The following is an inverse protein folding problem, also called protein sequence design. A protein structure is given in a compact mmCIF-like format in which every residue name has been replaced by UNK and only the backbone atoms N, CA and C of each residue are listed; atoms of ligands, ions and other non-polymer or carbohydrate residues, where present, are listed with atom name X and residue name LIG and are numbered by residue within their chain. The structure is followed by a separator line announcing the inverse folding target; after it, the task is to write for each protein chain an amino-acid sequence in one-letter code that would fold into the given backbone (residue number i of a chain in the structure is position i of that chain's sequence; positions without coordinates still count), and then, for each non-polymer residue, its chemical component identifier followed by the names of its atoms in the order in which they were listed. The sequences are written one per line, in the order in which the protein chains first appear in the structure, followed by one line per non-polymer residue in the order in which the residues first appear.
data_IF_607757900147
#
_entry.id   IF_607757900147
#
_cell.length_a   1.000
_cell.length_b   1.000
_cell.length_c   1.000
_cell.angle_alpha   90.00
_cell.angle_beta   90.00
_cell.angle_gamma   90.00
#
_symmetry.space_group_name_H-M   'P 1'
#
loop_
_entity.id
_entity.type
_entity.pdbx_description
1 polymer ?
#
# COMPACT_ATOMS: atom_id res chain seq x y z
N UNK A 1 7.05 2.15 -24.63
CA UNK A 1 6.14 3.53 -24.65
C UNK A 1 4.71 3.40 -24.87
N UNK A 2 3.73 3.68 -23.83
CA UNK A 2 2.33 3.26 -23.88
C UNK A 2 2.35 4.17 -24.91
N UNK A 3 0.94 4.06 -25.63
CA UNK A 3 0.06 4.41 -26.55
C UNK A 3 -1.46 4.34 -25.89
N UNK A 4 -2.03 5.15 -26.35
CA UNK A 4 -3.89 5.46 -26.48
C UNK A 4 -3.82 3.99 -27.37
N UNK A 5 -3.39 3.88 -28.57
CA UNK A 5 -3.73 2.72 -29.91
C UNK A 5 -3.83 1.58 -28.47
N UNK A 6 -2.89 1.23 -27.63
CA UNK A 6 -3.02 0.45 -27.02
C UNK A 6 -3.75 -0.34 -26.19
N UNK A 7 -4.83 0.83 -26.04
CA UNK A 7 -6.09 0.22 -25.34
C UNK A 7 -7.37 -0.57 -26.16
N UNK A 8 -7.08 -0.12 -27.26
CA UNK A 8 -7.72 -0.38 -28.55
C UNK A 8 -7.76 -1.63 -29.56
N UNK A 9 -6.40 -2.02 -29.25
CA UNK A 9 -5.64 -2.86 -30.01
C UNK A 9 -4.50 -3.08 -29.27
N UNK A 10 -4.74 -4.05 -27.86
CA UNK A 10 -3.67 -4.70 -27.42
C UNK A 10 -2.73 -5.50 -28.02
N UNK A 11 -1.46 -5.11 -27.24
CA UNK A 11 -0.16 -5.79 -28.06
C UNK A 11 -0.39 -7.26 -27.80
N UNK A 12 -0.45 -8.63 -28.91
CA UNK A 12 -0.33 -9.86 -28.88
C UNK A 12 0.50 -10.05 -27.40
N UNK A 13 -0.14 -10.80 -26.60
CA UNK A 13 0.35 -11.91 -25.46
C UNK A 13 1.64 -12.32 -25.49
N UNK A 14 3.12 -11.49 -24.77
CA UNK A 14 3.53 -11.81 -25.14
C UNK A 14 4.74 -12.37 -23.77
N UNK A 15 5.26 -12.89 -23.47
CA UNK A 15 6.40 -13.26 -21.96
C UNK A 15 7.44 -11.68 -22.31
N UNK A 16 7.47 -11.08 -21.13
CA UNK A 16 8.16 -10.19 -20.65
C UNK A 16 9.57 -10.73 -20.37
N UNK A 17 10.39 -10.21 -20.52
CA UNK A 17 11.91 -10.60 -20.30
C UNK A 17 12.23 -10.37 -18.80
N UNK A 18 13.12 -11.03 -18.10
CA UNK A 18 13.59 -10.86 -16.85
C UNK A 18 13.71 -9.00 -16.72
N UNK A 19 14.58 -8.75 -18.13
CA UNK A 19 14.53 -6.90 -17.46
C UNK A 19 13.80 -5.99 -17.80
N UNK A 20 12.57 -6.70 -18.33
CA UNK A 20 11.21 -6.11 -18.56
C UNK A 20 10.56 -5.79 -16.58
N UNK A 21 10.72 -7.16 -16.22
CA UNK A 21 10.29 -7.48 -15.10
C UNK A 21 10.62 -6.78 -13.79
N UNK A 22 12.50 -6.95 -13.84
CA UNK A 22 12.92 -6.41 -12.86
C UNK A 22 12.59 -5.38 -12.24
N UNK A 23 12.91 -5.16 -10.95
CA UNK A 23 12.10 -4.25 -9.90
C UNK A 23 12.96 -3.09 -10.10
N UNK A 24 12.38 -1.91 -9.90
CA UNK A 24 13.42 -0.51 -9.97
C UNK A 24 13.43 -0.23 -8.69
N UNK A 25 14.30 0.78 -8.01
CA UNK A 25 14.81 1.05 -7.07
C UNK A 25 13.84 2.05 -6.34
N UNK A 26 13.63 3.00 -7.17
CA UNK A 26 12.19 4.16 -7.07
C UNK A 26 10.84 3.47 -6.48
N UNK A 27 10.44 1.81 -7.25
CA UNK A 27 9.45 1.85 -7.28
C UNK A 27 9.40 0.71 -5.76
N UNK A 28 10.72 0.59 -5.59
CA UNK A 28 10.96 -0.59 -4.37
C UNK A 28 10.28 0.56 -3.09
N UNK A 29 11.37 2.12 -3.06
CA UNK A 29 11.27 2.97 -2.72
C UNK A 29 9.99 3.73 -1.93
N UNK A 30 8.95 3.51 -3.11
CA UNK A 30 7.60 4.03 -3.07
C UNK A 30 7.11 2.60 -2.42
N UNK A 31 7.21 1.83 -2.30
CA UNK A 31 6.25 0.74 -2.06
C UNK A 31 6.28 0.55 -0.53
N UNK A 32 7.79 0.85 0.03
CA UNK A 32 8.28 0.84 1.08
C UNK A 32 7.45 1.78 2.25
N UNK A 33 7.77 2.90 1.38
CA UNK A 33 7.60 4.31 2.03
C UNK A 33 5.96 4.16 2.07
N UNK A 34 4.88 3.80 0.86
CA UNK A 34 3.29 4.08 1.26
C UNK A 34 3.03 2.71 2.19
N UNK A 35 3.34 1.64 2.33
CA UNK A 35 3.55 0.48 3.15
C UNK A 35 3.48 1.25 4.53
N UNK A 36 4.80 1.85 4.98
CA UNK A 36 4.91 2.45 5.91
C UNK A 36 4.14 3.30 6.72
N UNK A 37 3.81 4.49 5.38
CA UNK A 37 2.91 5.55 5.62
C UNK A 37 1.17 4.84 6.06
N UNK A 38 0.96 4.47 5.00
CA UNK A 38 -0.89 4.13 5.19
C UNK A 38 -0.72 2.64 6.20
N UNK A 39 0.39 1.79 6.09
CA UNK A 39 0.14 1.03 7.20
C UNK A 39 0.12 1.46 8.85
N UNK A 40 1.16 2.58 9.02
CA UNK A 40 1.00 3.26 10.26
C UNK A 40 -0.78 3.92 10.63
N UNK A 41 -0.73 4.61 9.38
CA UNK A 41 -2.09 5.42 9.58
C UNK A 41 -3.14 4.73 10.24
N UNK A 42 -3.45 2.92 9.11
CA UNK A 42 -4.27 1.95 9.86
C UNK A 42 -3.84 1.71 10.98
N UNK A 43 -2.54 0.91 11.42
CA UNK A 43 -2.37 0.23 12.56
C UNK A 43 -2.73 1.22 13.83
N UNK A 44 -2.42 2.58 13.94
CA UNK A 44 -2.66 3.40 14.73
C UNK A 44 -4.33 3.66 15.14
N UNK A 45 -4.93 3.27 13.73
CA UNK A 45 -7.00 3.44 13.91
C UNK A 45 -7.23 4.48 13.91
N UNK A 46 -6.32 5.58 12.89
CA UNK A 46 -6.83 6.89 12.56
C UNK A 46 -7.70 7.43 12.04
N UNK A 47 -8.25 6.17 10.69
CA UNK A 47 -9.62 6.43 10.44
C UNK A 47 -10.71 6.03 11.29
N UNK A 48 -10.85 5.55 12.52
CA UNK A 48 -11.71 5.35 13.24
C UNK A 48 -11.76 6.27 14.64
N UNK A 49 -11.09 7.35 14.23
CA UNK A 49 -11.08 8.77 15.56
C UNK A 49 -12.45 8.97 15.22
N UNK A 50 -13.56 9.23 16.02
CA UNK A 50 -14.38 10.32 15.80
C UNK A 50 -13.97 11.37 16.28
N UNK A 51 -14.01 12.46 15.52
CA UNK A 51 -13.81 14.13 15.56
C UNK A 51 -14.87 15.23 15.45
N UNK A 52 -14.42 16.33 15.35
CA UNK A 52 -15.56 17.50 15.21
C UNK A 52 -15.66 17.50 14.03
N UNK A 53 -15.49 16.55 12.65
CA UNK A 53 -15.77 16.67 11.34
C UNK A 53 -17.14 15.66 11.42
N UNK A 54 -17.52 14.39 12.00
CA UNK A 54 -18.47 13.79 12.03
C UNK A 54 -19.61 14.56 13.00
N UNK A 55 -19.25 15.53 14.35
CA UNK A 55 -19.84 16.02 14.91
C UNK A 55 -20.82 17.27 13.88
N UNK A 56 -19.98 17.78 13.25
CA UNK A 56 -20.30 18.75 12.50
C UNK A 56 -21.30 18.00 11.25
N UNK A 57 -21.41 17.01 10.82
CA UNK A 57 -22.48 15.99 10.08
C UNK A 57 -23.30 16.04 10.80
N UNK A 58 -23.48 16.20 12.15
CA UNK A 58 -24.52 16.14 12.82
C UNK A 58 -24.62 14.34 13.39
N UNK A 59 -23.36 13.17 13.20
CA UNK A 59 -23.68 12.04 13.23
C UNK A 59 -23.05 12.16 15.16
N UNK A 60 -24.39 11.15 15.37
CA UNK A 60 -24.05 11.00 17.03
C UNK A 60 -22.99 10.32 16.91
N UNK A 61 -21.75 9.75 18.39
CA UNK A 61 -20.81 9.03 18.70
C UNK A 61 -21.59 7.43 18.42
N UNK A 62 -22.49 6.99 19.09
CA UNK A 62 -23.66 5.93 18.68
C UNK A 62 -23.19 5.35 17.28
N UNK A 63 -23.73 6.75 16.44
CA UNK A 63 -24.39 5.95 15.23
C UNK A 63 -23.21 5.89 14.54
N UNK A 64 -21.73 6.54 14.56
CA UNK A 64 -20.61 6.28 14.13
C UNK A 64 -19.83 4.90 14.60
N UNK A 65 -20.35 4.51 15.91
CA UNK A 65 -19.69 3.36 16.58
C UNK A 65 -20.97 2.04 15.58
N UNK A 66 -21.83 2.04 15.64
CA UNK A 66 -22.49 1.48 14.35
C UNK A 66 -22.35 0.99 13.09
N UNK A 67 -21.59 2.02 12.57
CA UNK A 67 -21.02 2.53 11.36
C UNK A 67 -19.71 1.35 11.06
N UNK A 68 -18.85 1.33 12.01
CA UNK A 68 -17.67 1.31 12.57
C UNK A 68 -16.90 -0.38 13.52
N UNK A 69 -18.20 -1.20 13.29
CA UNK A 69 -18.27 -2.24 13.99
C UNK A 69 -16.91 -2.73 14.69
N UNK A 70 -16.67 -3.20 15.59
CA UNK A 70 -15.04 -3.47 16.35
C UNK A 70 -13.84 -4.93 15.14
N UNK A 71 -14.95 -5.92 14.95
CA UNK A 71 -14.20 -6.66 14.05
C UNK A 71 -13.65 -5.71 12.78
N UNK A 72 -14.08 -4.50 11.97
CA UNK A 72 -13.78 -3.97 10.81
C UNK A 72 -12.36 -2.97 11.23
N UNK A 73 -12.83 -2.64 12.22
CA UNK A 73 -11.35 -1.56 13.34
C UNK A 73 -10.14 -3.00 13.11
N UNK A 74 -10.51 -3.57 13.60
CA UNK A 74 -9.03 -4.68 13.86
C UNK A 74 -8.80 -5.42 12.86
N UNK A 75 -9.72 -5.58 11.59
CA UNK A 75 -9.09 -6.00 10.49
C UNK A 75 -7.95 -4.97 10.14
N UNK A 76 -8.71 -3.83 9.77
CA UNK A 76 -7.88 -3.16 9.33
C UNK A 76 -6.72 -2.27 10.07
N UNK A 77 -6.67 -2.39 11.42
CA UNK A 77 -5.30 -2.23 12.11
C UNK A 77 -4.66 -3.39 12.23
N UNK A 78 -4.87 -4.80 11.59
CA UNK A 78 -4.46 -5.34 11.53
C UNK A 78 -3.49 -5.96 10.09
N UNK A 79 -4.35 -5.44 9.02
CA UNK A 79 -3.72 -5.16 8.02
C UNK A 79 -2.88 -3.98 8.02
N UNK A 80 -2.84 -3.09 8.37
CA UNK A 80 -1.87 -2.03 8.76
C UNK A 80 -0.40 -2.37 9.25
N UNK A 81 -0.87 -2.95 10.52
CA UNK A 81 0.69 -3.53 11.35
C UNK A 81 1.03 -4.59 9.75
N UNK A 82 0.80 -5.53 9.16
CA UNK A 82 0.77 -5.97 8.17
C UNK A 82 1.66 -5.46 7.23
N UNK A 83 1.19 -4.28 6.55
CA UNK A 83 1.94 -3.19 5.55
C UNK A 83 2.88 -2.74 6.45
N UNK A 84 3.18 -2.41 7.81
CA UNK A 84 4.36 -1.92 8.15
C UNK A 84 5.21 -3.05 8.25
N UNK A 85 5.34 -4.32 8.49
CA UNK A 85 6.13 -5.37 8.59
C UNK A 85 6.64 -5.82 6.85
N UNK A 86 5.60 -5.81 6.18
CA UNK A 86 5.98 -5.36 4.62
C UNK A 86 6.94 -4.36 4.25
N UNK A 87 6.43 -3.37 5.05
CA UNK A 87 7.39 -2.24 4.06
C UNK A 87 8.79 -2.03 4.76
N UNK A 88 8.85 -2.80 6.17
CA UNK A 88 10.38 -3.01 6.85
C UNK A 88 11.40 -4.09 5.83
N UNK A 89 10.29 -5.20 5.45
CA UNK A 89 10.83 -6.34 4.47
C UNK A 89 11.49 -5.87 3.34
N UNK A 90 10.59 -5.36 2.64
CA UNK A 90 11.14 -4.53 1.16
C UNK A 90 11.64 -3.35 1.46
N UNK A 91 11.72 -2.50 1.93
CA UNK A 91 12.76 -1.37 2.39
C UNK A 91 14.14 -1.51 3.19
N UNK A 92 14.55 -3.47 3.26
CA UNK A 92 15.40 -3.53 3.68
C UNK A 92 16.25 -4.97 2.75
N UNK A 93 15.15 -4.99 1.52
CA UNK A 93 15.75 -5.80 0.84
C UNK A 93 16.75 -5.51 -0.41
N UNK A 94 17.92 -6.28 -0.51
CA UNK A 94 19.26 -5.66 -1.20
C UNK A 94 19.81 -5.26 -0.22
N UNK A 95 19.82 -4.92 0.90
CA UNK A 95 20.69 -3.90 1.92
C UNK A 95 20.63 -5.35 3.26
N UNK A 96 19.85 -6.17 3.70
CA UNK A 96 19.83 -6.56 5.12
C UNK A 96 20.11 -8.32 4.38
N UNK A 97 19.04 -8.37 3.61
CA UNK A 97 18.30 -9.58 2.79
C UNK A 97 18.62 -9.44 1.20
N UNK A 98 18.69 -11.14 0.94
CA UNK A 98 18.83 -10.58 -0.75
C UNK A 98 19.86 -9.73 -1.58
N UNK A 99 20.94 -9.62 -0.98
CA UNK A 99 21.85 -9.21 -1.08
C UNK A 99 22.50 -8.94 -3.04
N UNK A 100 22.54 -9.71 -3.65
CA UNK A 100 22.64 -10.08 -4.85
C UNK A 100 21.11 -9.55 -5.86
N UNK A 101 20.48 -8.89 -5.25
CA UNK A 101 19.11 -8.06 -5.68
C UNK A 101 20.20 -7.11 -7.20
N UNK A 102 19.58 -7.25 -8.27
CA UNK A 102 19.74 -6.82 -9.51
C UNK A 102 18.67 -6.00 -9.52
N UNK A 103 18.91 -4.07 -9.53
CA UNK A 103 17.78 -3.68 -10.29
C UNK A 103 18.00 -3.16 -11.56
N UNK A 104 16.94 -3.01 -11.88
CA UNK A 104 16.78 -2.07 -13.29
C UNK A 104 17.58 -1.15 -13.68
N UNK A 105 18.55 -0.92 -14.20
CA UNK A 105 19.26 0.56 -14.59
C UNK A 105 18.43 1.11 -14.93
N UNK A 106 18.28 2.48 -15.07
CA UNK A 106 18.06 3.29 -15.93
C UNK A 106 18.90 3.90 -17.31
#
# INVERSE_FOLDING_TARGET
MSNIIDVFNPRPNRELSEQETMDCLPCQVMSSFFALGFGGYLATGQPFKYTDKERGQGITLAEFEKRNPLWWKYSLRGFGSVLIAFGIVRGTEGWIWNKDKKYKKF
#
